data_IF_813197589929
#
_entry.id   IF_813197589929
#
_cell.length_a   1.000
_cell.length_b   1.000
_cell.length_c   1.000
_cell.angle_alpha   90.00
_cell.angle_beta   90.00
_cell.angle_gamma   90.00
#
_symmetry.space_group_name_H-M   'P 1'
#
loop_
_entity.id
_entity.type
_entity.pdbx_description
1 polymer ?
#
# COMPACT_ATOMS: atom_id res chain seq x y z
N UNK A 1 21.95 12.64 42.76
CA UNK A 1 22.58 13.01 41.84
C UNK A 1 22.01 12.61 40.40
N UNK A 2 20.76 13.52 40.28
CA UNK A 2 20.05 13.26 38.82
C UNK A 2 20.64 13.84 37.82
N UNK A 3 21.21 12.84 36.72
CA UNK A 3 21.68 13.61 35.83
C UNK A 3 20.47 13.39 34.75
N UNK A 4 20.89 15.06 34.34
CA UNK A 4 20.16 15.45 33.50
C UNK A 4 20.61 15.52 32.08
N UNK A 5 19.61 14.22 31.46
CA UNK A 5 19.96 14.28 30.08
C UNK A 5 18.89 15.08 29.39
N UNK A 6 19.27 16.44 29.46
CA UNK A 6 17.74 17.01 29.07
C UNK A 6 18.49 18.58 28.13
N UNK A 7 18.92 17.83 27.47
CA UNK A 7 19.67 19.51 26.47
C UNK A 7 20.69 19.05 25.39
N UNK A 8 20.12 19.05 24.04
CA UNK A 8 20.93 18.45 22.80
C UNK A 8 20.40 18.85 21.23
N UNK A 9 19.28 17.35 21.62
CA UNK A 9 18.62 17.08 20.49
C UNK A 9 17.65 18.07 20.00
N UNK A 10 18.20 19.32 18.73
CA UNK A 10 17.16 19.99 18.48
C UNK A 10 15.60 19.29 17.94
N UNK A 11 14.89 20.70 17.48
CA UNK A 11 13.27 20.06 17.07
C UNK A 11 13.23 18.68 16.22
N UNK A 12 14.28 18.58 15.56
CA UNK A 12 14.00 17.43 14.79
C UNK A 12 14.75 16.13 14.89
N UNK A 13 15.46 16.02 15.79
CA UNK A 13 15.73 14.68 16.75
C UNK A 13 17.14 14.52 15.85
N UNK A 14 17.17 12.71 15.98
CA UNK A 14 18.24 11.94 15.62
C UNK A 14 18.10 11.20 14.23
N UNK A 15 18.93 10.87 13.17
CA UNK A 15 18.85 9.90 12.50
C UNK A 15 17.97 8.75 12.74
N UNK A 16 18.42 8.24 14.12
CA UNK A 16 17.66 7.05 14.26
C UNK A 16 16.52 6.87 14.86
N UNK A 17 15.90 8.33 14.91
CA UNK A 17 14.54 8.51 15.49
C UNK A 17 13.72 8.70 14.21
N UNK A 18 14.16 9.43 13.38
CA UNK A 18 13.31 9.46 12.12
C UNK A 18 13.85 8.05 11.25
N UNK A 19 14.58 6.93 11.39
CA UNK A 19 14.41 5.42 11.12
C UNK A 19 13.63 4.74 11.56
N UNK A 20 13.18 5.22 12.88
CA UNK A 20 11.96 4.22 13.49
C UNK A 20 10.69 4.82 13.39
N UNK A 21 10.28 6.23 13.03
CA UNK A 21 9.12 6.95 12.39
C UNK A 21 9.02 6.55 10.65
N UNK A 22 9.50 6.29 9.86
CA UNK A 22 9.57 6.56 8.49
C UNK A 22 9.56 4.66 8.39
N UNK A 23 10.14 3.80 9.24
CA UNK A 23 9.82 2.65 9.58
C UNK A 23 10.83 1.83 8.41
N UNK A 24 12.06 2.42 8.19
CA UNK A 24 13.15 2.35 7.02
C UNK A 24 13.06 0.58 6.21
N UNK A 25 12.65 -0.24 7.17
CA UNK A 25 12.85 -1.51 7.07
C UNK A 25 11.81 -1.83 5.68
N UNK A 26 10.36 -0.87 6.16
CA UNK A 26 9.29 -1.41 5.50
C UNK A 26 9.10 -1.05 3.35
N UNK A 27 10.32 -0.05 3.30
CA UNK A 27 10.48 0.43 2.11
C UNK A 27 11.06 -0.27 0.85
N UNK A 28 11.86 -1.31 1.17
CA UNK A 28 12.22 -2.40 0.34
C UNK A 28 10.70 -3.25 -0.23
N UNK A 29 9.63 -3.45 0.52
CA UNK A 29 8.31 -3.78 -0.27
C UNK A 29 7.83 -2.81 -1.14
N UNK A 30 7.76 -1.35 -0.97
CA UNK A 30 7.11 -0.19 -1.50
C UNK A 30 7.12 -0.54 -2.87
N UNK A 31 7.77 -0.29 -3.98
CA UNK A 31 8.10 -0.11 -5.17
C UNK A 31 7.27 -1.32 -5.92
N UNK A 32 6.92 -2.68 -4.92
CA UNK A 32 6.01 -3.75 -5.52
C UNK A 32 5.25 -2.81 -7.04
N UNK A 33 4.14 -1.97 -5.79
CA UNK A 33 2.89 -1.50 -6.61
C UNK A 33 3.40 -1.21 -8.00
N UNK A 34 4.15 0.04 -7.64
CA UNK A 34 4.65 0.71 -8.92
C UNK A 34 5.06 0.26 -10.15
N UNK A 35 6.07 -1.05 -10.07
CA UNK A 35 6.63 -2.33 -10.70
C UNK A 35 5.51 -2.77 -11.12
N UNK A 36 4.17 -3.19 -10.41
CA UNK A 36 3.52 -4.11 -10.99
C UNK A 36 2.63 -3.04 -11.76
N UNK A 37 2.08 -2.28 -11.90
CA UNK A 37 1.85 -1.04 -12.48
C UNK A 37 2.16 -0.95 -13.90
N UNK A 38 3.69 -1.17 -13.93
CA UNK A 38 4.70 -0.76 -15.09
C UNK A 38 4.32 -2.51 -16.24
N UNK A 39 4.60 -3.40 -15.44
CA UNK A 39 4.40 -5.08 -16.03
C UNK A 39 2.46 -5.04 -16.55
N UNK A 40 1.02 -4.62 -15.95
CA UNK A 40 -0.07 -4.24 -16.16
C UNK A 40 -0.16 -4.13 -17.54
N UNK A 41 0.81 -2.40 -17.37
CA UNK A 41 0.71 -1.97 -18.61
C UNK A 41 1.38 -2.56 -19.28
N UNK A 42 1.99 -3.60 -19.22
CA UNK A 42 3.28 -4.51 -20.67
C UNK A 42 4.40 -3.58 -21.08
N UNK A 43 4.82 -2.76 -20.00
CA UNK A 43 6.21 -2.15 -20.54
C UNK A 43 7.30 -2.48 -19.62
N UNK A 44 8.05 -2.60 -20.02
CA UNK A 44 9.41 -2.74 -19.53
C UNK A 44 10.14 -1.30 -18.71
N UNK A 45 10.64 -1.25 -17.35
CA UNK A 45 10.84 -0.62 -16.72
C UNK A 45 11.47 0.80 -16.82
N UNK A 46 11.08 1.45 -17.07
CA UNK A 46 11.28 2.74 -17.86
C UNK A 46 11.91 4.31 -16.93
N UNK A 47 11.93 5.41 -17.72
CA UNK A 47 12.02 6.43 -16.84
C UNK A 47 10.81 6.98 -15.67
N UNK A 48 9.73 6.72 -16.56
CA UNK A 48 8.62 6.92 -16.03
C UNK A 48 7.92 5.94 -14.73
N UNK A 49 8.98 4.75 -14.68
CA UNK A 49 8.77 3.72 -13.84
C UNK A 49 9.50 4.14 -12.65
N UNK A 50 10.86 4.47 -12.81
CA UNK A 50 11.46 5.10 -11.81
C UNK A 50 11.06 6.26 -10.67
N UNK A 51 10.18 7.29 -11.94
CA UNK A 51 9.20 8.15 -11.04
C UNK A 51 8.37 7.64 -10.41
N UNK A 52 7.67 6.92 -10.63
CA UNK A 52 6.57 6.18 -10.21
C UNK A 52 7.11 5.95 -8.51
N UNK A 53 7.86 5.16 -8.95
CA UNK A 53 8.56 4.12 -7.86
C UNK A 53 9.60 5.31 -6.43
N UNK A 54 9.68 6.13 -7.49
CA UNK A 54 9.76 7.43 -6.07
C UNK A 54 8.78 8.52 -5.58
N UNK A 55 7.89 8.44 -6.59
CA UNK A 55 6.72 9.01 -5.91
C UNK A 55 6.01 8.05 -5.21
N UNK A 56 5.81 6.57 -5.48
CA UNK A 56 5.41 5.87 -4.41
C UNK A 56 6.21 5.80 -2.88
N UNK A 57 7.19 5.70 -3.25
CA UNK A 57 8.41 5.69 -1.90
C UNK A 57 7.97 7.25 -1.00
N UNK A 58 7.57 8.42 -1.57
CA UNK A 58 7.34 9.35 -1.32
C UNK A 58 6.40 9.63 -0.51
N UNK A 59 5.47 9.38 -1.22
CA UNK A 59 3.64 9.02 -0.75
C UNK A 59 3.96 8.51 0.69
N UNK A 60 4.51 7.29 0.86
CA UNK A 60 4.21 6.00 1.45
C UNK A 60 5.08 7.17 2.94
N UNK A 61 6.12 7.08 2.82
CA UNK A 61 6.89 7.59 4.04
C UNK A 61 6.11 8.67 4.08
N UNK A 62 5.48 9.82 3.30
CA UNK A 62 4.59 10.63 4.07
C UNK A 62 3.58 10.80 4.77
N UNK A 63 2.85 9.44 4.59
CA UNK A 63 1.59 8.50 5.19
C UNK A 63 2.14 8.08 6.24
N UNK A 64 3.42 7.57 6.49
CA UNK A 64 4.42 7.36 7.59
C UNK A 64 4.23 7.96 8.73
N UNK A 65 4.80 9.12 8.41
CA UNK A 65 4.99 10.64 9.08
C UNK A 65 3.39 11.30 9.52
N UNK A 66 2.52 11.38 8.51
CA UNK A 66 1.57 11.54 9.32
C UNK A 66 0.45 10.95 10.10
N UNK A 67 0.24 9.51 9.88
CA UNK A 67 -0.21 8.72 10.82
C UNK A 67 0.38 8.88 12.17
N UNK A 68 1.75 9.19 12.39
CA UNK A 68 2.42 9.21 13.92
C UNK A 68 1.91 10.15 14.01
N UNK A 69 1.67 11.77 13.29
CA UNK A 69 1.65 12.98 14.07
C UNK A 69 0.22 12.64 14.23
N UNK A 70 -0.84 12.23 14.07
CA UNK A 70 -2.33 12.13 13.64
C UNK A 70 -2.24 11.04 14.77
N UNK A 71 -1.74 10.52 15.26
CA UNK A 71 -1.79 9.63 16.93
C UNK A 71 -1.06 9.84 17.84
N UNK A 72 -0.72 10.75 17.48
CA UNK A 72 0.20 11.55 18.82
C UNK A 72 -0.27 11.40 20.21
N UNK A 73 -1.55 11.50 20.22
CA UNK A 73 -2.22 11.70 21.74
C UNK A 73 -2.60 10.62 22.10
N UNK A 74 -2.88 9.34 21.34
CA UNK A 74 -2.98 8.14 21.36
C UNK A 74 -2.13 7.30 21.73
N UNK A 75 -0.59 7.57 21.51
CA UNK A 75 0.53 6.66 21.35
C UNK A 75 1.18 7.58 22.93
N UNK A 76 1.15 8.71 22.90
CA UNK A 76 1.18 8.85 24.15
C UNK A 76 0.82 8.10 25.79
N UNK A 77 -0.57 7.78 25.44
CA UNK A 77 -0.84 6.55 26.32
C UNK A 77 -0.72 5.33 26.53
N UNK A 78 -0.54 4.67 25.07
CA UNK A 78 -0.46 3.31 24.77
C UNK A 78 1.00 3.00 24.63
N UNK A 79 1.97 3.80 24.31
CA UNK A 79 3.17 3.55 23.39
C UNK A 79 4.40 4.82 23.83
N UNK A 80 4.25 5.39 24.76
CA UNK A 80 4.80 6.66 25.25
C UNK A 80 6.27 6.85 24.94
N UNK A 81 7.04 5.83 25.05
CA UNK A 81 8.45 5.86 24.04
C UNK A 81 9.23 6.27 22.53
N UNK A 82 7.68 5.98 21.69
CA UNK A 82 7.30 6.76 20.84
C UNK A 82 8.29 7.98 20.49
N UNK A 83 9.03 8.15 19.02
CA UNK A 83 9.67 10.00 18.72
C UNK A 83 8.51 10.74 18.94
N UNK A 84 7.67 11.00 18.68
CA UNK A 84 6.65 11.75 18.99
C UNK A 84 6.20 12.35 20.14
N UNK A 85 5.62 11.19 21.22
CA UNK A 85 5.13 11.22 22.32
C UNK A 85 6.02 10.89 23.09
N UNK A 86 7.79 10.50 22.98
CA UNK A 86 8.37 11.30 24.02
C UNK A 86 9.57 12.50 23.94
N UNK A 87 8.76 13.26 22.82
CA UNK A 87 9.63 14.58 22.39
C UNK A 87 10.64 14.57 22.00
N UNK A 88 11.10 13.20 21.23
CA UNK A 88 11.97 13.06 20.69
C UNK A 88 12.45 13.75 19.06
N UNK A 89 11.10 14.06 18.63
CA UNK A 89 10.93 14.85 17.57
C UNK A 89 9.55 15.05 17.67
N UNK A 90 9.60 16.62 17.28
CA UNK A 90 8.65 18.02 17.37
C UNK A 90 7.26 17.29 16.43
N UNK A 91 6.09 17.39 16.94
CA UNK A 91 4.84 17.16 15.82
C UNK A 91 5.10 18.30 14.60
N UNK A 92 5.78 19.46 14.72
CA UNK A 92 5.99 20.16 13.99
C UNK A 92 6.47 19.56 12.56
N UNK A 93 7.95 19.25 13.13
CA UNK A 93 8.80 18.73 11.95
C UNK A 93 8.15 17.20 11.12
N UNK A 94 7.18 16.52 12.12
CA UNK A 94 6.81 15.35 11.27
C UNK A 94 5.86 15.35 10.16
N UNK A 95 5.04 16.79 10.82
CA UNK A 95 4.03 17.50 9.67
C UNK A 95 4.97 18.11 8.62
N UNK A 96 5.45 18.70 8.73
CA UNK A 96 6.11 19.18 7.86
C UNK A 96 7.22 18.01 6.94
N UNK A 97 7.91 17.03 7.68
CA UNK A 97 8.16 16.08 6.77
C UNK A 97 7.00 15.07 5.67
N UNK A 98 6.02 14.90 6.65
CA UNK A 98 4.54 14.20 5.71
C UNK A 98 4.44 15.34 4.57
N UNK A 99 4.27 16.52 4.59
CA UNK A 99 3.94 17.95 3.71
C UNK A 99 5.00 17.69 2.86
N UNK A 100 6.20 17.87 3.05
CA UNK A 100 7.37 18.07 2.22
C UNK A 100 7.54 16.38 1.36
N UNK A 101 7.11 15.23 1.57
CA UNK A 101 7.21 13.78 1.08
C UNK A 101 6.22 14.10 0.28
N UNK A 102 4.92 14.59 0.79
CA UNK A 102 4.18 14.50 -0.24
C UNK A 102 3.89 15.60 -1.47
N UNK A 103 4.23 16.69 -1.37
CA UNK A 103 4.89 17.65 -1.99
C UNK A 103 6.49 16.80 -3.32
N UNK A 104 7.06 16.39 -2.76
CA UNK A 104 8.27 15.85 -3.43
C UNK A 104 7.82 14.51 -4.28
N UNK A 105 6.69 13.62 -3.77
CA UNK A 105 6.14 12.28 -4.49
C UNK A 105 5.32 13.07 -5.57
N UNK A 106 4.49 14.18 -5.73
CA UNK A 106 3.95 14.92 -6.74
C UNK A 106 4.72 15.20 -7.48
N UNK A 107 6.06 16.07 -7.71
CA UNK A 107 6.73 16.59 -8.32
C UNK A 107 7.65 15.70 -8.83
N UNK A 108 7.63 14.33 -8.79
CA UNK A 108 8.42 13.12 -9.44
C UNK A 108 6.99 12.85 -10.10
N UNK A 109 5.07 12.52 -9.70
CA UNK A 109 4.55 11.93 -10.49
C UNK A 109 3.94 13.53 -11.38
N UNK A 110 4.24 14.68 -11.48
CA UNK A 110 4.54 15.65 -12.34
C UNK A 110 5.45 15.26 -13.64
N UNK A 111 6.38 15.38 -12.86
CA UNK A 111 7.57 14.88 -13.83
C UNK A 111 7.20 13.37 -15.20
N UNK A 112 6.67 12.69 -14.35
CA UNK A 112 5.94 11.64 -15.36
C UNK A 112 4.60 12.16 -16.30
N UNK A 113 4.36 13.02 -16.05
CA UNK A 113 3.43 13.42 -16.66
C UNK A 113 2.13 13.75 -15.94
N UNK A 114 0.90 14.36 -17.13
CA UNK A 114 -0.37 14.48 -16.34
C UNK A 114 -1.15 13.69 -15.68
N UNK A 115 -1.34 12.37 -16.32
CA UNK A 115 -2.04 11.42 -15.93
C UNK A 115 -1.58 10.78 -14.62
N UNK A 116 -0.10 10.73 -14.50
CA UNK A 116 0.56 10.35 -13.34
C UNK A 116 0.66 10.96 -12.23
N UNK A 117 0.57 12.85 -12.29
CA UNK A 117 -0.13 13.87 -11.48
C UNK A 117 -1.52 13.68 -11.19
N UNK A 118 -2.34 13.03 -11.97
CA UNK A 118 -3.56 13.35 -11.30
C UNK A 118 -3.62 12.08 -10.53
N UNK A 119 -3.74 10.65 -10.77
CA UNK A 119 -3.27 9.37 -10.06
C UNK A 119 -2.64 9.58 -8.45
N UNK A 120 -1.53 10.55 -8.57
CA UNK A 120 -0.69 10.60 -7.65
C UNK A 120 -1.12 11.63 -6.36
N UNK A 121 -2.00 12.36 -7.32
CA UNK A 121 -2.95 13.68 -5.84
C UNK A 121 -3.98 12.95 -5.55
N UNK A 122 -4.55 11.97 -6.51
CA UNK A 122 -5.49 11.07 -5.72
C UNK A 122 -5.26 10.15 -4.81
N UNK A 123 -3.87 9.67 -4.93
CA UNK A 123 -3.19 8.78 -3.87
C UNK A 123 -2.80 9.39 -2.61
N UNK A 124 -2.27 10.78 -2.89
CA UNK A 124 -2.07 11.84 -1.80
C UNK A 124 -3.11 11.90 -0.97
N UNK A 125 -4.16 12.56 -1.64
CA UNK A 125 -5.70 12.64 -0.59
C UNK A 125 -5.92 11.40 -0.48
N UNK A 126 -6.12 10.30 -0.74
CA UNK A 126 -6.35 8.73 0.07
C UNK A 126 -5.37 8.53 1.00
N UNK A 127 -4.11 8.78 0.96
CA UNK A 127 -3.42 8.52 2.46
C UNK A 127 -3.81 9.87 3.76
N UNK A 128 -4.00 10.82 3.12
CA UNK A 128 -4.33 12.30 3.65
C UNK A 128 -5.89 11.50 4.40
N UNK A 129 -6.50 11.03 3.45
CA UNK A 129 -7.95 11.10 4.25
C UNK A 129 -8.07 9.87 5.12
N UNK A 130 -7.24 8.15 4.95
CA UNK A 130 -6.93 7.68 5.66
C UNK A 130 -6.32 8.06 7.23
N UNK A 131 -5.28 8.43 7.09
CA UNK A 131 -4.36 9.24 8.48
C UNK A 131 -5.50 10.31 9.18
N UNK A 132 -5.60 10.78 8.58
CA UNK A 132 -6.71 11.83 9.46
C UNK A 132 -7.84 11.57 9.37
N UNK A 133 -8.74 10.62 10.01
CA UNK A 133 -10.08 10.06 9.88
C UNK A 133 -10.63 8.61 9.33
N UNK A 134 -10.34 8.60 8.45
CA UNK A 134 -10.91 7.18 8.06
C UNK A 134 -9.90 6.05 8.69
N UNK A 135 -9.11 5.66 8.66
CA UNK A 135 -8.68 4.38 9.65
C UNK A 135 -9.43 3.94 11.12
N UNK A 136 -10.14 4.82 11.39
CA UNK A 136 -10.74 4.47 12.74
C UNK A 136 -11.96 4.27 12.53
N UNK A 137 -12.45 4.76 11.29
CA UNK A 137 -14.35 4.67 10.96
C UNK A 137 -14.19 3.02 10.18
N UNK A 138 -15.56 2.58 9.99
CA UNK A 138 -15.91 1.59 8.83
C UNK A 138 -15.12 1.99 7.21
N UNK A 139 -15.28 2.77 6.91
CA UNK A 139 -14.37 3.34 5.55
C UNK A 139 -13.15 3.02 5.66
N UNK A 140 -12.13 3.09 6.99
CA UNK A 140 -10.79 2.47 6.91
C UNK A 140 -10.12 1.72 5.59
N UNK A 141 -10.82 0.00 5.75
CA UNK A 141 -10.50 -0.83 5.19
C UNK A 141 -10.52 0.07 3.73
N UNK A 142 -11.48 0.14 3.10
CA UNK A 142 -11.98 0.54 1.58
C UNK A 142 -11.11 2.06 1.15
N UNK A 143 -10.44 2.60 2.30
CA UNK A 143 -9.56 3.90 2.07
C UNK A 143 -8.18 3.21 1.69
N UNK A 144 -7.90 2.51 2.81
CA UNK A 144 -6.43 1.56 2.41
C UNK A 144 -6.12 0.74 1.10
N UNK A 145 -7.46 0.16 0.39
CA UNK A 145 -7.36 -0.83 -0.37
C UNK A 145 -7.43 0.55 -1.67
N UNK A 146 -8.24 1.44 -1.77
CA UNK A 146 -8.08 2.27 -2.55
C UNK A 146 -6.59 2.91 -3.07
N UNK A 147 -5.73 3.25 -1.43
CA UNK A 147 -4.40 3.90 -1.88
C UNK A 147 -3.61 2.88 -2.12
N UNK A 148 -3.53 1.55 -2.65
CA UNK A 148 -2.62 0.59 -2.81
C UNK A 148 -3.14 0.48 -4.03
N UNK A 149 -4.39 0.08 -4.75
CA UNK A 149 -5.10 0.41 -6.25
C UNK A 149 -4.33 1.49 -6.88
N UNK A 150 -4.46 2.57 -6.16
CA UNK A 150 -3.70 3.77 -6.77
C UNK A 150 -2.24 4.08 -6.78
N UNK A 151 -1.52 3.33 -6.05
CA UNK A 151 -0.53 3.17 -6.02
C UNK A 151 0.31 2.25 -7.06
N UNK A 152 -0.66 1.15 -7.19
CA UNK A 152 -0.86 0.57 -8.69
C UNK A 152 -0.70 1.41 -10.14
N UNK A 153 -1.77 1.96 -10.05
CA UNK A 153 -2.23 2.86 -11.15
C UNK A 153 -1.17 4.11 -11.47
N UNK A 154 -0.89 4.47 -10.10
CA UNK A 154 0.57 5.66 -10.44
C UNK A 154 1.54 4.65 -11.18
N UNK A 155 2.17 3.59 -11.06
CA UNK A 155 3.09 2.66 -11.99
C UNK A 155 2.67 2.93 -13.76
N UNK A 156 1.07 2.58 -13.54
CA UNK A 156 0.73 1.90 -14.87
C UNK A 156 0.61 3.35 -15.39
N UNK A 157 -0.03 4.77 -14.83
CA UNK A 157 0.05 5.63 -15.97
C UNK A 157 1.21 6.93 -16.06
N UNK A 158 2.05 6.09 -15.32
CA UNK A 158 4.03 6.87 -15.49
C UNK A 158 4.60 6.48 -16.32
N UNK A 159 4.19 5.13 -16.91
CA UNK A 159 4.85 4.34 -17.34
C UNK A 159 4.74 4.05 -18.78
N UNK A 160 3.34 4.19 -19.39
CA UNK A 160 2.86 3.57 -20.03
C UNK A 160 1.30 4.44 -19.74
N UNK A 161 1.20 5.52 -20.41
CA UNK A 161 -0.42 6.15 -20.18
C UNK A 161 -0.91 5.92 -20.94
N UNK A 162 -1.01 5.92 -22.36
CA UNK A 162 -1.83 5.32 -23.57
C UNK A 162 -2.39 4.08 -23.16
N UNK A 163 -1.77 3.20 -22.25
CA UNK A 163 -1.78 1.43 -21.98
C UNK A 163 -2.66 1.60 -20.62
N UNK A 164 -2.29 2.11 -19.61
CA UNK A 164 -3.10 2.21 -18.23
C UNK A 164 -4.02 1.67 -17.81
N UNK A 165 -4.94 1.94 -19.12
CA UNK A 165 -6.21 1.33 -18.68
C UNK A 165 -5.94 -0.50 -18.74
N UNK A 166 -5.06 -0.96 -19.27
CA UNK A 166 -4.93 -2.37 -19.02
C UNK A 166 -4.56 -2.78 -17.84
N UNK A 167 -3.95 -1.73 -16.79
CA UNK A 167 -4.03 -1.99 -15.57
C UNK A 167 -5.40 -1.81 -14.23
N UNK A 168 -6.26 -1.31 -15.02
CA UNK A 168 -7.18 -1.31 -14.12
C UNK A 168 -8.07 -2.56 -13.16
N UNK A 169 -8.06 -3.51 -14.03
CA UNK A 169 -8.26 -4.81 -13.80
C UNK A 169 -7.14 -5.51 -12.28
N UNK A 170 -6.17 -5.02 -12.74
CA UNK A 170 -4.78 -5.51 -11.67
C UNK A 170 -5.04 -4.78 -10.41
N UNK A 171 -5.27 -3.35 -10.63
CA UNK A 171 -5.46 -2.30 -9.83
C UNK A 171 -7.19 -3.21 -8.84
N UNK A 172 -7.80 -3.38 -9.32
CA UNK A 172 -8.71 -3.46 -8.73
C UNK A 172 -8.99 -5.54 -8.28
N UNK A 173 -8.01 -6.25 -8.55
CA UNK A 173 -7.79 -7.36 -7.86
C UNK A 173 -6.53 -7.15 -6.71
N UNK A 174 -5.87 -6.20 -6.65
CA UNK A 174 -4.86 -5.69 -5.33
C UNK A 174 -6.05 -4.97 -4.79
N UNK A 175 -6.76 -4.25 -5.23
CA UNK A 175 -7.80 -3.32 -4.28
C UNK A 175 -8.39 -4.41 -3.44
N UNK A 176 -9.21 -5.22 -3.98
CA UNK A 176 -9.98 -6.23 -3.21
C UNK A 176 -9.29 -7.26 -2.26
N UNK A 177 -8.36 -7.51 -2.87
CA UNK A 177 -7.19 -8.60 -1.75
C UNK A 177 -6.99 -7.45 -1.26
N UNK A 178 -6.66 -6.24 -0.73
CA UNK A 178 -6.64 -5.55 0.49
C UNK A 178 -7.51 -4.95 1.48
N UNK A 179 -8.52 -5.06 0.60
CA UNK A 179 -9.98 -4.97 0.99
C UNK A 179 -9.65 -5.96 2.03
N UNK A 180 -9.89 -7.23 1.33
CA UNK A 180 -10.27 -8.68 2.15
C UNK A 180 -8.88 -8.59 3.10
N UNK A 181 -7.77 -8.67 3.42
CA UNK A 181 -6.92 -8.69 4.01
C UNK A 181 -6.97 -7.53 5.11
N UNK A 182 -7.60 -6.11 5.05
CA UNK A 182 -7.84 -5.41 5.93
C UNK A 182 -8.70 -5.41 7.03
N UNK A 183 -9.75 -6.09 6.34
CA UNK A 183 -11.56 -6.23 6.76
C UNK A 183 -11.35 -7.12 8.12
N UNK A 184 -10.37 -8.73 7.27
CA UNK A 184 -10.31 -9.36 8.44
C UNK A 184 -9.39 -9.45 9.38
N UNK A 185 -8.10 -8.99 9.12
CA UNK A 185 -7.14 -8.40 10.39
C UNK A 185 -7.84 -7.21 11.16
N UNK A 186 -8.87 -6.50 10.82
CA UNK A 186 -9.66 -5.62 11.99
C UNK A 186 -10.58 -6.39 12.56
N UNK A 187 -11.44 -7.41 12.09
CA UNK A 187 -12.05 -8.42 13.16
C UNK A 187 -11.54 -8.80 13.87
N UNK A 188 -10.68 -9.68 13.27
CA UNK A 188 -9.51 -10.23 14.55
C UNK A 188 -8.90 -9.37 16.06
N UNK A 189 -8.09 -8.17 15.43
CA UNK A 189 -7.77 -7.44 16.74
C UNK A 189 -9.54 -6.57 17.39
N UNK A 190 -10.21 -6.78 17.25
CA UNK A 190 -11.77 -6.75 18.21
C UNK A 190 -12.20 -8.12 18.12
N UNK A 191 -11.85 -9.30 17.87
CA UNK A 191 -12.41 -10.28 18.92
C UNK A 191 -13.48 -11.48 17.90
N UNK A 192 -14.17 -10.69 16.96
CA UNK A 192 -15.22 -11.00 15.53
C UNK A 192 -14.19 -12.53 15.17
N UNK A 193 -15.35 -13.37 14.34
CA UNK A 193 -14.94 -14.48 13.53
C UNK A 193 -14.77 -13.78 12.04
N UNK A 194 -13.68 -14.74 11.45
CA UNK A 194 -13.28 -14.34 10.50
C UNK A 194 -14.14 -14.48 9.18
N UNK A 195 -15.04 -15.05 9.34
CA UNK A 195 -15.75 -15.91 8.22
C UNK A 195 -16.57 -15.21 7.34
N UNK A 196 -17.25 -14.70 8.00
CA UNK A 196 -18.05 -13.57 7.34
C UNK A 196 -17.61 -12.29 6.26
N UNK A 197 -16.59 -11.48 6.84
CA UNK A 197 -15.67 -10.77 5.95
C UNK A 197 -15.04 -11.53 5.04
N UNK A 198 -14.43 -12.83 5.19
CA UNK A 198 -13.86 -13.36 3.97
C UNK A 198 -14.86 -13.91 2.86
N UNK A 199 -16.26 -14.58 3.63
CA UNK A 199 -17.02 -14.69 2.64
C UNK A 199 -17.78 -14.08 1.31
N UNK A 200 -18.00 -12.57 2.28
CA UNK A 200 -18.14 -11.38 1.42
C UNK A 200 -17.02 -10.72 0.50
N UNK A 201 -15.76 -10.79 0.94
CA UNK A 201 -14.61 -10.55 -0.48
C UNK A 201 -14.64 -11.30 -1.19
N UNK A 202 -14.62 -12.74 -0.81
CA UNK A 202 -14.50 -13.94 -2.08
C UNK A 202 -15.42 -13.39 -2.75
N UNK A 203 -16.27 -13.44 -2.53
CA UNK A 203 -18.09 -12.87 -3.26
C UNK A 203 -17.87 -11.44 -4.46
N UNK A 204 -17.21 -10.70 -3.69
CA UNK A 204 -16.73 -9.03 -4.27
C UNK A 204 -15.63 -9.40 -5.46
N UNK A 205 -14.63 -10.21 -4.91
CA UNK A 205 -13.94 -10.42 -5.67
C UNK A 205 -14.07 -11.31 -6.71
N UNK A 206 -14.96 -11.86 -6.82
CA UNK A 206 -15.58 -13.33 -7.55
C UNK A 206 -16.38 -12.82 -8.60
N UNK A 207 -17.13 -11.51 -8.59
CA UNK A 207 -17.73 -10.69 -9.15
C UNK A 207 -16.91 -9.68 -10.02
N UNK A 208 -16.00 -8.96 -9.57
CA UNK A 208 -15.48 -8.32 -10.21
C UNK A 208 -14.90 -8.83 -11.05
N UNK A 209 -13.88 -10.08 -10.90
CA UNK A 209 -13.12 -11.09 -11.74
C UNK A 209 -13.94 -11.61 -12.89
N UNK A 210 -15.50 -11.53 -12.48
CA UNK A 210 -16.61 -11.97 -13.13
C UNK A 210 -16.97 -11.08 -14.58
N UNK A 211 -17.08 -10.05 -13.61
CA UNK A 211 -17.66 -8.72 -14.50
C UNK A 211 -16.38 -8.02 -15.56
N UNK A 212 -15.17 -8.60 -15.13
CA UNK A 212 -14.16 -7.96 -15.72
C UNK A 212 -13.60 -9.15 -17.19
N UNK A 213 -13.85 -10.25 -17.09
CA UNK A 213 -13.73 -11.45 -18.17
C UNK A 213 -14.74 -10.66 -19.53
N UNK A 214 -13.67 -11.03 -20.54
CA UNK A 214 -14.56 -10.66 -21.88
C UNK A 214 -14.84 -11.47 -22.28
N UNK A 215 -16.25 -12.07 -22.93
CA UNK A 215 -16.43 -13.03 -23.71
C UNK A 215 -15.33 -13.65 -24.27
N UNK A 216 -15.24 -14.89 -23.99
CA UNK A 216 -14.54 -15.92 -25.53
C UNK A 216 -15.06 -15.13 -26.70
N UNK A 217 -14.59 -14.80 -27.94
CA UNK A 217 -14.48 -14.62 -29.37
C UNK A 217 -15.60 -15.94 -29.39
N UNK A 218 -16.73 -15.80 -29.63
CA UNK A 218 -17.39 -16.94 -30.47
C UNK A 218 -16.60 -18.01 -31.42
N UNK A 219 -16.54 -18.87 -30.92
CA UNK A 219 -15.72 -19.89 -32.02
C UNK A 219 -16.57 -19.97 -32.89
N UNK A 220 -16.44 -19.01 -33.87
CA UNK A 220 -17.24 -19.09 -35.27
C UNK A 220 -17.06 -20.04 -36.12
N UNK A 221 -18.01 -21.06 -35.95
CA UNK A 221 -18.16 -22.59 -36.78
C UNK A 221 -17.63 -22.24 -37.78
N UNK A 222 -16.47 -22.41 -38.32
CA UNK A 222 -16.26 -22.60 -39.96
C UNK A 222 -16.58 -23.12 -40.17
N UNK A 223 -17.77 -23.88 -41.58
CA UNK A 223 -17.67 -25.18 -41.63
C UNK A 223 -16.25 -25.92 -42.02
N UNK A 224 -15.96 -26.79 -42.11
CA UNK A 224 -15.15 -28.00 -42.25
C UNK A 224 -15.13 -28.24 -44.23
N UNK A 225 -14.41 -28.12 -44.48
CA UNK A 225 -13.56 -29.20 -45.73
C UNK A 225 -12.82 -28.24 -46.54
N UNK A 226 -11.19 -29.64 -46.16
CA UNK A 226 -10.51 -28.96 -47.78
C UNK A 226 -9.17 -29.25 -46.75
N UNK A 227 -8.75 -30.48 -47.04
CA UNK A 227 -6.71 -30.49 -47.19
C UNK A 227 -5.63 -29.77 -47.15
N UNK A 228 -4.29 -29.87 -46.47
CA UNK A 228 -3.38 -29.61 -46.97
C UNK A 228 -2.39 -29.47 -45.25
N UNK A 229 -1.63 -30.60 -44.81
CA UNK A 229 -0.51 -30.15 -44.33
C UNK A 229 0.26 -29.89 -44.62
N UNK A 230 1.26 -29.35 -43.90
CA UNK A 230 1.68 -29.01 -43.16
C UNK A 230 3.22 -27.85 -43.16
N UNK A 231 2.94 -26.41 -42.53
CA UNK A 231 4.25 -25.86 -42.47
C UNK A 231 4.36 -24.98 -40.84
N UNK A 232 5.61 -25.66 -40.57
CA UNK A 232 6.58 -25.27 -39.00
C UNK A 232 6.10 -23.98 -39.10
N UNK A 233 5.79 -23.10 -37.82
CA UNK A 233 6.01 -22.16 -37.64
C UNK A 233 7.03 -22.37 -35.89
N UNK A 234 8.24 -22.08 -35.56
CA UNK A 234 8.51 -21.93 -34.03
C UNK A 234 8.06 -21.05 -33.40
N UNK A 235 7.17 -21.30 -32.27
CA UNK A 235 7.34 -20.53 -30.96
C UNK A 235 7.73 -21.39 -29.62
N UNK A 236 8.95 -21.46 -29.27
CA UNK A 236 9.32 -22.15 -27.71
C UNK A 236 8.73 -20.90 -26.75
N UNK A 237 8.65 -21.17 -25.89
CA UNK A 237 9.06 -20.90 -24.69
C UNK A 237 8.52 -19.61 -23.50
N UNK A 238 7.89 -20.45 -22.33
CA UNK A 238 8.11 -19.74 -21.17
C UNK A 238 6.34 -18.94 -20.93
N UNK A 239 5.02 -19.57 -21.06
CA UNK A 239 4.09 -19.55 -19.10
C UNK A 239 4.81 -19.74 -18.07
N UNK A 240 5.09 -18.45 -17.79
CA UNK A 240 5.97 -17.99 -16.45
C UNK A 240 5.30 -16.79 -16.03
N UNK A 241 4.13 -17.54 -15.46
CA UNK A 241 3.42 -16.22 -14.72
C UNK A 241 4.38 -15.60 -13.10
N UNK A 242 4.54 -14.61 -13.50
CA UNK A 242 5.41 -14.14 -12.03
C UNK A 242 4.83 -14.35 -10.96
N UNK A 243 5.05 -15.63 -10.26
CA UNK A 243 4.70 -15.01 -9.22
C UNK A 243 4.98 -14.37 -7.69
N UNK A 244 6.11 -13.67 -7.99
CA UNK A 244 6.69 -12.54 -7.46
C UNK A 244 5.58 -11.47 -6.84
N UNK A 245 4.55 -11.07 -7.39
CA UNK A 245 3.39 -9.99 -7.17
C UNK A 245 2.69 -10.28 -6.00
N UNK A 246 2.88 -12.05 -5.69
CA UNK A 246 1.77 -12.03 -4.83
C UNK A 246 2.58 -11.83 -3.12
N UNK A 247 3.80 -12.26 -3.40
CA UNK A 247 4.68 -12.32 -2.58
C UNK A 247 4.93 -10.58 -1.30
N UNK A 248 4.93 -9.62 -2.16
CA UNK A 248 5.15 -8.32 -1.94
C UNK A 248 4.22 -7.76 -1.05
N UNK A 249 2.49 -7.91 -1.04
CA UNK A 249 1.46 -8.03 -0.25
C UNK A 249 1.45 -8.57 0.73
N UNK A 250 2.09 -9.99 0.98
CA UNK A 250 2.24 -10.46 2.17
C UNK A 250 3.48 -10.21 2.77
N UNK A 251 4.33 -9.19 2.47
CA UNK A 251 5.31 -8.85 3.65
C UNK A 251 4.93 -7.29 4.26
N UNK A 252 3.91 -6.75 3.58
CA UNK A 252 3.22 -5.47 5.09
C UNK A 252 2.30 -6.04 5.94
N UNK A 253 0.88 -7.47 5.28
CA UNK A 253 0.20 -8.01 6.57
C UNK A 253 1.30 -8.81 7.31
N UNK A 254 2.31 -9.09 7.18
CA UNK A 254 3.36 -9.43 8.08
C UNK A 254 3.46 -8.79 9.06
N UNK A 255 4.09 -7.21 8.70
CA UNK A 255 4.48 -6.28 9.56
C UNK A 255 3.30 -5.57 10.02
N UNK A 256 1.95 -5.45 9.71
CA UNK A 256 0.76 -5.00 10.29
C UNK A 256 0.74 -5.81 11.74
N UNK A 257 0.89 -7.31 11.26
CA UNK A 257 0.07 -8.19 12.47
C UNK A 257 1.57 -8.52 13.25
N UNK A 258 2.79 -8.30 13.21
CA UNK A 258 4.15 -7.93 13.68
C UNK A 258 3.94 -6.78 14.91
N UNK A 259 3.21 -5.34 14.26
CA UNK A 259 3.03 -4.55 15.06
C UNK A 259 1.66 -4.15 15.91
N UNK A 260 0.67 -5.10 16.05
CA UNK A 260 -0.17 -5.45 16.21
C UNK A 260 -0.07 -6.65 17.63
N UNK A 261 1.21 -7.29 17.29
CA UNK A 261 1.15 -8.80 18.35
C UNK A 261 2.70 -8.32 19.38
N UNK A 262 3.39 -7.72 19.19
CA UNK A 262 4.37 -6.71 19.93
C UNK A 262 3.30 -5.94 20.74
N UNK A 263 2.44 -5.30 20.50
CA UNK A 263 1.33 -4.25 21.27
C UNK A 263 0.71 -5.22 22.31
N UNK A 264 0.72 -6.68 22.29
CA UNK A 264 -0.17 -7.65 23.29
C UNK A 264 0.93 -8.68 24.33
N UNK A 265 1.99 -8.42 23.63
CA UNK A 265 2.89 -9.38 24.39
C UNK A 265 3.86 -8.65 25.71
N UNK A 266 3.64 -6.93 25.80
CA UNK A 266 3.99 -6.90 27.14
C UNK A 266 2.68 -5.92 27.71
N UNK A 267 1.84 -6.45 27.89
CA UNK A 267 0.71 -6.39 29.01
C UNK A 267 0.72 -7.40 30.00
N UNK A 268 1.64 -6.95 31.21
CA UNK A 268 1.85 -7.82 32.45
C UNK A 268 0.46 -7.90 32.73
N UNK A 269 -0.22 -8.83 33.39
CA UNK A 269 -1.42 -9.17 34.24
C UNK A 269 -2.13 -7.97 34.76
N UNK A 270 -2.48 -7.86 34.42
CA UNK A 270 -3.36 -6.59 35.70
C UNK A 270 -3.51 -7.23 36.93
N UNK A 271 -2.96 -7.46 38.10
CA UNK A 271 -3.47 -7.56 39.48
C UNK A 271 -4.88 -6.95 40.04
N UNK A 272 -5.95 -7.60 39.94
CA UNK A 272 -7.48 -7.15 40.27
C UNK A 272 -6.79 -7.16 41.84
N UNK A 273 -6.90 -5.99 42.53
CA UNK A 273 -7.45 -5.89 43.92
C UNK A 273 -9.04 -5.97 44.09
N UNK A 274 -9.41 -7.11 44.34
CA UNK A 274 -10.26 -6.87 45.27
C UNK A 274 -10.60 -6.62 47.18
N UNK A 275 -11.46 -5.92 47.61
CA UNK A 275 -10.99 -5.49 48.95
C UNK A 275 -10.87 -3.87 49.05
#
# INVERSE_FOLDING_TARGET
MTRAVGKERGDWGSWGDWAELLRVSALFTVPGDALAGAAAARTRPNRGTALAVCASLCLYEAGMALNDWADRDIDAVERPGRPLPSGRIAPAAALTAATGLTAAGLLCAAAAGRPALATGTALAGAVWAYDLGLKNTPAGPSAMAAARALDLLLGATASAPAAARSALRPAAVLGAHTLAVTTVSRHEAVGGSSTAPLGALATGAAIAWAATRRPAPASGRRPEAGHGAPAAAADGATSGAPVGAVAAGGAFVALSRQLSRAGLRRGGPVRRLAG
#
